data_IF_093925264964
#
_entry.id   IF_093925264964
#
_cell.length_a   1.000
_cell.length_b   1.000
_cell.length_c   1.000
_cell.angle_alpha   90.00
_cell.angle_beta   90.00
_cell.angle_gamma   90.00
#
_symmetry.space_group_name_H-M   'P 1'
#
loop_
_entity.id
_entity.type
_entity.pdbx_description
1 polymer ?
#
# COMPACT_ATOMS: atom_id res chain seq x y z
N UNK A 1 2.89 7.38 -0.61
CA UNK A 1 3.51 8.59 -0.27
C UNK A 1 4.36 8.74 0.89
N UNK A 2 4.53 7.52 1.91
CA UNK A 2 5.47 7.33 3.28
C UNK A 2 6.96 7.40 2.30
N UNK A 3 6.71 6.06 1.80
CA UNK A 3 8.29 5.86 0.76
C UNK A 3 8.79 6.91 0.29
N UNK A 4 7.77 7.71 -1.02
CA UNK A 4 8.66 8.96 -1.59
C UNK A 4 9.18 9.59 -0.74
N UNK A 5 8.26 10.03 -0.08
CA UNK A 5 8.81 11.07 1.06
C UNK A 5 9.94 10.73 1.82
N UNK A 6 10.22 9.24 2.58
CA UNK A 6 11.48 8.96 3.28
C UNK A 6 12.31 9.02 2.15
N UNK A 7 12.80 8.82 0.74
CA UNK A 7 13.43 8.65 -0.65
C UNK A 7 13.98 9.60 -1.07
N UNK A 8 13.50 11.00 -0.39
CA UNK A 8 13.15 12.61 -0.92
C UNK A 8 12.73 12.59 -2.55
N UNK A 9 11.99 11.80 -3.12
CA UNK A 9 11.46 11.93 -4.34
C UNK A 9 9.89 12.59 -4.23
N UNK A 10 9.99 13.43 -5.22
CA UNK A 10 8.40 14.03 -5.09
C UNK A 10 7.86 13.87 -6.33
N UNK A 11 6.94 13.55 -5.59
CA UNK A 11 5.59 12.86 -6.38
C UNK A 11 4.56 14.15 -6.98
N UNK A 12 4.89 13.99 -8.68
CA UNK A 12 4.03 14.72 -8.90
C UNK A 12 2.49 14.42 -8.86
N UNK A 13 1.54 15.30 -9.34
CA UNK A 13 0.12 15.19 -8.95
C UNK A 13 -0.58 14.26 -10.26
N UNK A 14 -0.20 13.60 -10.86
CA UNK A 14 -0.56 12.46 -12.16
C UNK A 14 0.34 11.58 -11.14
N UNK A 15 1.40 11.17 -10.72
CA UNK A 15 1.58 10.14 -10.33
C UNK A 15 0.84 9.82 -8.78
N UNK A 16 0.70 10.67 -8.28
CA UNK A 16 -0.20 10.34 -6.88
C UNK A 16 -1.84 9.66 -7.34
N UNK A 17 -2.58 10.71 -8.64
CA UNK A 17 -3.77 10.50 -8.93
C UNK A 17 -3.86 8.49 -9.66
N UNK A 18 -2.33 8.32 -10.32
CA UNK A 18 -2.23 6.98 -10.60
C UNK A 18 -1.83 6.21 -9.63
N UNK A 19 -0.64 6.11 -8.53
CA UNK A 19 -1.35 5.83 -7.02
C UNK A 19 -2.46 5.35 -6.43
N UNK A 20 -3.59 6.50 -6.19
CA UNK A 20 -5.01 6.46 -5.83
C UNK A 20 -5.81 5.40 -6.83
N UNK A 21 -5.52 5.15 -8.00
CA UNK A 21 -6.54 4.38 -9.19
C UNK A 21 -5.74 2.88 -9.14
N UNK A 22 -4.29 3.10 -9.35
CA UNK A 22 -3.37 1.48 -9.21
C UNK A 22 -3.82 0.52 -8.01
N UNK A 23 -3.89 1.87 -7.04
CA UNK A 23 -3.89 1.34 -5.52
C UNK A 23 -5.48 0.20 -4.96
N UNK A 24 -6.60 1.27 -5.75
CA UNK A 24 -8.16 0.70 -5.37
C UNK A 24 -7.89 -0.50 -6.35
N UNK A 25 -7.48 -0.62 -8.03
CA UNK A 25 -7.67 -2.04 -9.15
C UNK A 25 -6.84 -2.67 -7.90
N UNK A 26 -5.95 -2.56 -7.21
CA UNK A 26 -5.23 -4.05 -6.51
C UNK A 26 -5.95 -4.02 -5.64
N UNK A 27 -6.67 -3.17 -4.97
CA UNK A 27 -7.20 -3.76 -3.66
C UNK A 27 -8.41 -4.91 -3.83
N UNK A 28 -9.07 -4.96 -5.26
CA UNK A 28 -9.63 -6.02 -5.60
C UNK A 28 -9.16 -7.23 -6.20
N UNK A 29 -8.39 -7.44 -6.38
CA UNK A 29 -7.55 -8.70 -6.37
C UNK A 29 -7.13 -9.28 -5.03
N UNK A 30 -7.11 -8.29 -4.31
CA UNK A 30 -5.81 -8.86 -2.87
C UNK A 30 -7.32 -9.76 -1.96
N UNK A 31 -6.83 -11.19 -1.68
CA UNK A 31 -7.46 -12.02 -0.64
C UNK A 31 -7.00 -11.59 0.87
N UNK A 32 -8.04 -11.75 1.93
CA UNK A 32 -8.10 -10.94 2.91
C UNK A 32 -7.26 -11.91 4.11
N UNK A 33 -5.85 -12.41 3.32
CA UNK A 33 -5.27 -12.87 4.44
C UNK A 33 -4.07 -11.63 5.14
N UNK A 34 -3.73 -12.45 6.49
CA UNK A 34 -2.38 -11.74 6.93
C UNK A 34 -1.52 -11.24 6.09
N UNK A 35 -0.95 -9.58 5.78
CA UNK A 35 0.05 -9.49 5.15
C UNK A 35 -0.12 -8.97 3.98
N UNK A 36 -1.49 -9.30 3.31
CA UNK A 36 -2.07 -9.28 1.95
C UNK A 36 -1.07 -7.54 1.45
N UNK A 37 -1.27 -6.83 2.19
CA UNK A 37 -1.88 -4.96 1.94
C UNK A 37 0.06 -4.56 1.78
N UNK A 38 1.30 -6.00 2.53
CA UNK A 38 2.55 -5.35 2.31
C UNK A 38 2.86 -6.33 0.64
N UNK A 39 2.30 -7.35 0.33
CA UNK A 39 2.69 -7.42 -1.02
C UNK A 39 2.23 -6.39 -2.31
N UNK A 40 0.54 -6.31 -1.65
CA UNK A 40 0.24 -4.80 -2.39
C UNK A 40 0.93 -3.88 -2.59
N UNK A 41 1.41 -3.09 -1.74
CA UNK A 41 2.60 -1.85 -2.14
C UNK A 41 3.29 -2.38 -2.64
N UNK A 42 4.34 -3.53 -3.12
CA UNK A 42 5.43 -3.51 -3.98
C UNK A 42 4.99 -3.54 -5.66
N UNK A 43 3.26 -3.81 -5.44
CA UNK A 43 2.93 -4.00 -7.16
C UNK A 43 2.50 -2.32 -7.08
N UNK A 44 2.35 -1.32 -6.38
CA UNK A 44 2.53 -0.28 -6.29
C UNK A 44 3.08 1.45 -6.63
N UNK A 45 4.08 0.52 -6.19
CA UNK A 45 5.50 0.95 -6.03
C UNK A 45 6.16 0.98 -7.02
N UNK A 46 6.37 -0.43 -7.79
CA UNK A 46 6.50 -0.77 -9.54
C UNK A 46 6.20 0.15 -10.58
N UNK A 47 4.52 0.61 -9.88
CA UNK A 47 3.77 1.22 -10.88
C UNK A 47 4.19 2.65 -11.09
N UNK A 48 5.02 3.26 -10.71
CA UNK A 48 5.39 4.78 -9.92
C UNK A 48 7.00 4.81 -10.35
N UNK A 49 7.35 3.68 -10.44
CA UNK A 49 9.48 3.77 -10.93
C UNK A 49 10.03 3.76 -9.73
N UNK A 50 9.52 3.09 -8.91
CA UNK A 50 10.10 3.00 -7.40
C UNK A 50 10.31 1.89 -6.91
N UNK A 51 10.86 0.94 -8.03
CA UNK A 51 10.89 -0.60 -7.92
C UNK A 51 11.83 -1.13 -6.36
N UNK A 52 11.43 -2.22 -6.21
CA UNK A 52 11.95 -2.58 -4.96
C UNK A 52 13.18 -3.30 -5.23
N UNK A 53 14.23 -2.62 -4.71
CA UNK A 53 15.40 -3.77 -5.30
C UNK A 53 16.76 -3.60 -3.84
N UNK A 54 16.84 -5.17 -4.14
CA UNK A 54 17.82 -4.92 -2.53
C UNK A 54 18.71 -4.43 -2.43
N UNK A 55 19.17 -3.44 -1.42
CA UNK A 55 19.59 -2.12 -0.73
C UNK A 55 19.89 -1.18 -1.36
N UNK A 56 18.39 -0.70 -2.08
CA UNK A 56 18.31 0.52 -2.51
C UNK A 56 17.39 0.97 -1.50
N UNK A 57 17.39 2.32 -1.14
CA UNK A 57 16.70 3.40 -0.40
C UNK A 57 15.59 3.22 -0.20
N UNK A 58 14.73 2.57 -1.15
CA UNK A 58 13.06 1.62 -1.05
C UNK A 58 12.82 0.67 -0.35
N UNK A 59 14.18 -0.09 -0.75
CA UNK A 59 13.81 -1.04 0.22
C UNK A 59 14.12 -0.78 1.88
N UNK A 60 14.82 -0.30 2.09
CA UNK A 60 14.77 0.31 3.60
C UNK A 60 13.77 1.10 4.04
N UNK A 61 12.91 2.22 3.84
CA UNK A 61 11.75 2.89 3.50
C UNK A 61 10.46 1.79 3.74
N UNK A 62 10.82 0.54 2.51
CA UNK A 62 9.55 -0.38 2.44
C UNK A 62 10.09 -1.26 4.27
N UNK A 63 10.98 -1.85 4.42
CA UNK A 63 11.54 -2.29 5.60
C UNK A 63 10.51 -2.05 6.80
N UNK A 64 10.41 -0.36 7.36
CA UNK A 64 10.36 0.28 8.19
C UNK A 64 8.27 0.15 8.11
N UNK A 65 8.23 -0.21 6.82
CA UNK A 65 6.63 -0.49 6.89
C UNK A 65 6.47 -2.15 7.62
N UNK A 66 7.06 -2.70 6.47
CA UNK A 66 6.99 -3.98 7.52
C UNK A 66 7.20 -4.41 8.65
N UNK A 67 8.18 -3.37 9.59
CA UNK A 67 8.40 -3.57 10.79
C UNK A 67 6.83 -3.39 11.77
N UNK A 68 5.88 -2.49 11.04
CA UNK A 68 4.54 -2.29 11.90
C UNK A 68 3.47 -2.40 10.88
N UNK A 69 3.70 -3.74 9.82
CA UNK A 69 2.67 -3.90 9.32
C UNK A 69 1.47 -4.93 10.39
N UNK A 70 2.07 -5.44 10.74
CA UNK A 70 1.15 -6.35 12.40
C UNK A 70 0.19 -5.52 12.44
N UNK A 71 0.30 -4.01 13.16
CA UNK A 71 -0.76 -2.99 13.72
C UNK A 71 -1.34 -2.38 12.90
N UNK A 72 -0.85 -2.08 11.65
CA UNK A 72 -1.85 -1.39 9.82
C UNK A 72 -2.36 -2.68 9.52
N UNK A 73 -2.32 -4.11 9.68
CA UNK A 73 -3.13 -4.94 8.88
C UNK A 73 -4.14 -5.16 9.94
N UNK A 74 -4.24 -5.27 10.94
CA UNK A 74 -5.40 -5.54 12.01
C UNK A 74 -6.55 -4.17 11.56
N UNK A 75 -5.68 -2.86 11.49
CA UNK A 75 -6.50 -2.04 11.04
C UNK A 75 -7.36 -1.84 9.85
N UNK A 76 -6.36 -2.29 8.74
CA UNK A 76 -6.92 -2.36 7.18
C UNK A 76 -8.40 -3.87 7.61
N UNK A 77 -7.94 -5.00 8.18
CA UNK A 77 -9.04 -6.12 8.40
C UNK A 77 -10.18 -5.35 8.93
N UNK A 78 -10.11 -4.66 9.90
CA UNK A 78 -11.18 -3.99 10.78
C UNK A 78 -12.04 -3.14 9.85
N UNK A 79 -11.79 -1.99 9.27
CA UNK A 79 -12.15 -1.12 8.36
C UNK A 79 -12.64 -2.01 7.42
N UNK A 80 -12.35 -2.86 6.41
CA UNK A 80 -12.75 -3.51 5.40
C UNK A 80 -14.26 -4.64 5.73
N UNK A 81 -14.36 -5.08 7.23
CA UNK A 81 -15.01 -5.87 7.37
C UNK A 81 -16.47 -4.86 7.66
N UNK A 82 -15.87 -3.46 8.54
CA UNK A 82 -16.80 -2.64 8.91
C UNK A 82 -17.42 -1.89 7.62
N UNK A 83 -16.96 -2.07 6.08
CA UNK A 83 -17.49 -1.68 4.68
C UNK A 83 -18.40 -2.54 4.63
N UNK A 84 -18.24 -3.69 4.75
CA UNK A 84 -19.18 -4.25 4.39
C UNK A 84 -20.52 -4.78 5.22
N UNK A 85 -19.95 -4.15 6.55
CA UNK A 85 -21.49 -4.20 7.05
C UNK A 85 -21.95 -3.16 6.98
N UNK A 86 -21.87 -2.08 6.54
CA UNK A 86 -22.12 -0.90 6.27
C UNK A 86 -22.41 -0.96 5.14
N UNK A 87 -22.31 -1.68 4.23
CA UNK A 87 -23.01 -2.00 2.72
C UNK A 87 -24.14 -3.09 2.48
N UNK A 88 -24.05 -4.09 3.67
CA UNK A 88 -25.16 -4.61 4.17
C UNK A 88 -26.18 -4.27 4.41
N UNK A 89 -26.35 -3.27 5.50
CA UNK A 89 -27.04 -2.31 6.08
C UNK A 89 -27.99 -1.49 5.61
N UNK A 90 -27.17 -1.26 4.34
CA UNK A 90 -28.25 0.24 3.11
C UNK A 90 -28.92 -1.12 2.41
#
# INVERSE_FOLDING_TARGET
MFIANAVGMPLAIGSQVLIMLTAVLASIGTAGVPGAGAIMLIMVLESVGLPLEAGSSVAIAYGMILGIDAILDMGRTSLNVTGDLACTSI
#
